data_IF_521743199711
#
_entry.id   IF_521743199711
#
_cell.length_a   1.000
_cell.length_b   1.000
_cell.length_c   1.000
_cell.angle_alpha   90.00
_cell.angle_beta   90.00
_cell.angle_gamma   90.00
#
_symmetry.space_group_name_H-M   'P 1'
#
loop_
_entity.id
_entity.type
_entity.pdbx_description
1 polymer ?
#
# COMPACT_ATOMS: atom_id res chain seq x y z
N UNK A 1 -15.01 13.13 0.50
CA UNK A 1 -15.97 12.29 1.25
C UNK A 1 -14.87 11.49 2.28
N UNK A 2 -14.45 11.75 3.62
CA UNK A 2 -12.95 11.44 3.85
C UNK A 2 -13.30 9.69 4.03
N UNK A 3 -14.58 9.41 4.33
CA UNK A 3 -14.40 7.79 4.56
C UNK A 3 -14.90 6.85 3.30
N UNK A 4 -14.96 7.45 2.18
CA UNK A 4 -15.02 6.80 0.93
C UNK A 4 -13.37 6.97 0.61
N UNK A 5 -12.44 7.80 1.02
CA UNK A 5 -10.90 8.00 0.32
C UNK A 5 -10.43 6.70 1.76
N UNK A 6 -10.45 6.66 3.00
CA UNK A 6 -10.04 5.77 3.54
C UNK A 6 -10.74 4.02 3.09
N UNK A 7 -11.89 4.16 2.35
CA UNK A 7 -12.53 2.61 1.92
C UNK A 7 -11.69 2.85 0.76
N UNK A 8 -11.57 3.23 -0.20
CA UNK A 8 -10.44 3.70 -1.22
C UNK A 8 -8.79 2.37 -1.03
N UNK A 9 -8.42 3.64 -0.50
CA UNK A 9 -7.21 3.13 0.43
C UNK A 9 -7.03 2.30 0.79
N UNK A 10 -7.69 1.71 1.66
CA UNK A 10 -8.14 -0.13 2.11
C UNK A 10 -8.62 -1.23 1.01
N UNK A 11 -9.42 -0.79 -0.06
CA UNK A 11 -9.45 -1.82 -1.42
C UNK A 11 -8.21 -1.44 -1.99
N UNK A 12 -7.62 -0.54 -1.86
CA UNK A 12 -6.66 -0.10 -3.30
C UNK A 12 -5.61 -1.02 -2.76
N UNK A 13 -4.77 -0.88 -1.12
CA UNK A 13 -3.81 -1.62 -0.95
C UNK A 13 -3.96 -2.98 -0.31
N UNK A 14 -5.07 -4.00 -0.78
CA UNK A 14 -5.92 -5.01 -0.73
C UNK A 14 -5.66 -5.59 -2.19
N UNK A 15 -5.94 -4.76 -3.20
CA UNK A 15 -6.10 -4.75 -4.84
C UNK A 15 -4.71 -5.31 -5.11
N UNK A 16 -3.62 -4.47 -4.45
CA UNK A 16 -2.31 -4.24 -4.85
C UNK A 16 -2.05 -5.49 -4.70
N UNK A 17 -1.87 -5.99 -3.26
CA UNK A 17 -1.68 -7.33 -2.55
C UNK A 17 -2.01 -8.73 -3.46
N UNK A 18 -3.29 -8.04 -3.50
CA UNK A 18 -3.68 -9.28 -5.08
C UNK A 18 -3.35 -9.71 -5.80
N UNK A 19 -3.26 -8.55 -6.77
CA UNK A 19 -2.37 -8.31 -7.73
C UNK A 19 -0.58 -8.67 -8.16
N UNK A 20 0.14 -8.41 -6.74
CA UNK A 20 1.14 -8.89 -6.81
C UNK A 20 1.22 -10.37 -6.50
N UNK A 21 0.16 -10.82 -5.70
CA UNK A 21 0.08 -12.89 -5.49
C UNK A 21 -0.19 -13.65 -7.05
N UNK A 22 -1.63 -12.81 -8.10
CA UNK A 22 -1.69 -12.84 -8.75
C UNK A 22 -0.06 -13.19 -9.99
N UNK A 23 0.28 -12.13 -10.14
CA UNK A 23 1.89 -11.87 -10.83
C UNK A 23 2.94 -12.82 -10.14
N UNK A 24 3.22 -13.39 -9.31
CA UNK A 24 3.99 -13.89 -8.59
C UNK A 24 3.68 -15.61 -8.40
N UNK A 25 2.09 -15.74 -8.71
CA UNK A 25 1.53 -17.27 -8.97
C UNK A 25 2.04 -18.15 -7.81
N UNK A 26 2.64 -17.78 -6.33
CA UNK A 26 2.85 -18.45 -5.43
C UNK A 26 1.23 -18.51 -4.41
N UNK A 27 0.49 -18.21 -4.44
CA UNK A 27 -0.59 -18.41 -3.45
C UNK A 27 -0.45 -18.03 -2.02
N UNK A 28 0.17 -16.98 -2.03
CA UNK A 28 0.68 -16.48 -0.26
C UNK A 28 0.03 -15.25 -0.40
N UNK A 29 -1.19 -14.51 -0.55
CA UNK A 29 -2.08 -13.30 -0.43
C UNK A 29 -2.14 -13.04 0.99
N UNK A 30 -1.43 -13.68 2.31
CA UNK A 30 -1.46 -13.24 3.46
C UNK A 30 0.04 -12.90 3.57
N UNK A 31 0.74 -12.94 3.30
CA UNK A 31 1.75 -12.65 3.40
C UNK A 31 1.96 -10.81 2.55
N UNK A 32 1.38 -10.99 0.97
CA UNK A 32 1.49 -9.84 0.34
C UNK A 32 0.46 -8.85 1.01
N UNK A 33 -0.50 -9.04 1.62
CA UNK A 33 -1.53 -8.21 2.31
C UNK A 33 -0.94 -7.89 3.43
N UNK A 34 -0.75 -8.38 3.90
CA UNK A 34 0.72 -7.83 5.49
C UNK A 34 1.42 -6.70 4.84
N UNK A 35 2.14 -6.80 4.15
CA UNK A 35 3.14 -6.35 3.75
C UNK A 35 2.69 -4.85 3.26
N UNK A 36 1.76 -5.07 2.00
CA UNK A 36 0.84 -4.26 1.79
C UNK A 36 0.19 -2.98 2.31
N UNK A 37 -0.24 -3.61 3.35
CA UNK A 37 -1.66 -3.15 4.38
C UNK A 37 -0.17 -1.82 5.48
N UNK A 38 0.42 -2.75 5.89
CA UNK A 38 1.85 -2.20 6.79
C UNK A 38 2.07 -0.67 5.47
N UNK A 39 2.92 -1.24 4.53
CA UNK A 39 3.22 -0.36 3.76
C UNK A 39 2.04 0.91 3.62
N UNK A 40 0.62 0.89 3.22
CA UNK A 40 0.04 1.95 3.03
C UNK A 40 0.05 2.78 4.44
N UNK A 41 -0.16 1.85 5.54
CA UNK A 41 0.21 2.78 6.70
C UNK A 41 0.99 3.69 6.71
N UNK A 42 2.17 3.44 6.73
CA UNK A 42 3.48 4.07 6.80
C UNK A 42 3.21 5.56 5.38
N UNK A 43 2.82 4.99 4.16
CA UNK A 43 2.37 5.99 3.38
C UNK A 43 1.78 7.02 3.49
N UNK A 44 0.52 6.70 4.14
CA UNK A 44 0.05 7.79 4.81
C UNK A 44 0.48 8.51 5.99
N UNK A 45 1.04 8.03 6.99
CA UNK A 45 1.91 8.49 7.97
C UNK A 45 2.61 9.70 7.44
N UNK A 46 3.47 9.22 6.42
CA UNK A 46 4.67 10.10 5.49
C UNK A 46 3.79 11.01 5.03
N UNK A 47 2.76 10.85 4.10
CA UNK A 47 2.22 12.13 3.40
C UNK A 47 1.73 13.03 4.22
N UNK A 48 1.14 12.71 5.69
CA UNK A 48 0.64 13.77 6.69
C UNK A 48 1.51 14.48 7.42
N UNK A 49 2.64 13.45 7.54
CA UNK A 49 3.72 14.00 8.98
C UNK A 49 5.13 14.16 8.18
N UNK A 50 4.77 14.31 6.88
CA UNK A 50 6.51 14.70 6.43
C UNK A 50 6.16 15.80 5.53
N UNK A 51 5.10 15.36 4.65
CA UNK A 51 4.82 16.58 3.30
C UNK A 51 3.64 17.28 3.71
N UNK A 52 3.47 17.29 5.01
CA UNK A 52 2.84 18.40 5.82
C UNK A 52 1.36 18.62 4.85
N UNK A 53 0.31 17.84 3.99
CA UNK A 53 -0.50 17.39 3.68
C UNK A 53 -1.60 17.63 4.79
N UNK A 54 -2.21 18.86 5.03
CA UNK A 54 -2.54 19.47 6.01
C UNK A 54 -4.11 18.59 6.75
N UNK A 55 -4.52 17.73 5.81
CA UNK A 55 -5.72 16.92 6.53
C UNK A 55 -6.08 15.96 5.56
N UNK A 56 -6.78 14.67 5.74
CA UNK A 56 -6.77 13.60 5.56
C UNK A 56 -8.25 13.97 4.15
N UNK A 57 -8.16 14.85 3.32
CA UNK A 57 -9.37 16.12 3.11
C UNK A 57 -9.11 15.66 1.48
N UNK A 58 -7.82 15.33 1.04
CA UNK A 58 -7.02 15.61 -0.19
C UNK A 58 -6.84 14.22 -1.06
N UNK A 59 -6.27 14.15 -2.30
CA UNK A 59 -6.40 12.87 -2.85
C UNK A 59 -5.16 12.35 -2.40
N UNK A 60 -4.32 13.00 -2.12
CA UNK A 60 -2.40 13.01 -2.02
C UNK A 60 -1.73 11.62 -1.15
N UNK A 61 -2.86 11.92 0.01
CA UNK A 61 -2.23 10.96 1.18
C UNK A 61 -2.48 9.47 0.96
N UNK A 62 -3.96 9.46 -0.12
CA UNK A 62 -4.17 8.06 -0.67
C UNK A 62 -3.31 7.71 -1.65
N UNK A 63 -2.68 8.00 -2.49
CA UNK A 63 -1.67 7.83 -3.87
C UNK A 63 -0.55 7.34 -2.94
N UNK A 64 0.34 8.46 -2.30
CA UNK A 64 1.08 8.30 -1.28
C UNK A 64 1.03 6.45 -0.50
N UNK A 65 -0.37 6.40 0.16
CA UNK A 65 -0.57 5.33 0.76
C UNK A 65 -0.16 4.12 -0.23
N UNK A 66 -0.73 4.17 -1.02
CA UNK A 66 -0.73 2.93 -2.46
C UNK A 66 0.58 2.61 -3.12
N UNK A 67 1.62 4.31 -3.44
CA UNK A 67 2.82 3.93 -3.76
C UNK A 67 3.60 3.79 -2.66
N UNK A 68 3.69 3.94 -1.16
CA UNK A 68 4.25 3.32 -0.24
C UNK A 68 4.02 1.61 -0.30
N UNK A 69 3.14 1.14 -0.42
CA UNK A 69 2.71 -0.24 -0.64
C UNK A 69 3.07 -1.08 -2.08
N UNK A 70 3.45 -0.61 -3.12
CA UNK A 70 3.62 -0.75 -4.30
C UNK A 70 5.34 -0.74 -4.24
N UNK A 71 5.57 0.04 -3.54
CA UNK A 71 7.50 -0.13 -3.37
C UNK A 71 8.00 -1.01 -2.56
N UNK A 72 7.11 -1.45 -1.06
CA UNK A 72 7.45 -2.25 -0.24
C UNK A 72 7.32 -3.83 -0.80
N UNK A 73 5.94 -3.93 -1.60
CA UNK A 73 5.57 -5.24 -2.46
C UNK A 73 7.00 -5.92 -3.36
N UNK A 74 7.19 -4.39 -4.21
CA UNK A 74 8.42 -4.64 -5.19
C UNK A 74 9.44 -4.96 -4.28
N UNK A 75 9.93 -4.48 -3.54
CA UNK A 75 10.87 -4.93 -2.62
C UNK A 75 11.08 -5.94 -2.05
N UNK A 76 9.98 -6.71 -1.83
CA UNK A 76 9.53 -7.80 -1.09
C UNK A 76 10.13 -9.01 -2.08
N UNK A 77 9.33 -8.90 -3.24
CA UNK A 77 9.57 -9.83 -4.37
C UNK A 77 10.77 -9.90 -4.99
N UNK A 78 11.85 -8.70 -4.69
CA UNK A 78 13.11 -8.35 -5.74
C UNK A 78 14.21 -9.22 -4.09
N UNK A 79 13.66 -9.68 -2.86
CA UNK A 79 14.85 -9.83 -1.76
C UNK A 79 14.54 -11.09 -1.57
N UNK A 80 13.20 -11.66 -1.80
CA UNK A 80 12.55 -13.33 -2.02
C UNK A 80 13.24 -14.16 -3.05
N UNK A 81 13.07 -13.25 -4.12
CA UNK A 81 13.98 -14.02 -5.52
C UNK A 81 15.25 -14.38 -5.07
N UNK A 82 15.89 -13.59 -4.81
CA UNK A 82 17.37 -14.22 -4.11
C UNK A 82 17.67 -15.37 -3.12
N UNK A 83 16.72 -15.68 -2.07
CA UNK A 83 16.51 -16.79 -1.57
C UNK A 83 16.62 -18.23 -2.46
#
# INVERSE_FOLDING_TARGET
>A
MQYADIAIAVVGAFALAWLADLVTGRRGLFATSLVSGVAAVAGWFLAIRVFAIGTMDEWDWVVWSLTASALALGGFFLFRSKR
#
